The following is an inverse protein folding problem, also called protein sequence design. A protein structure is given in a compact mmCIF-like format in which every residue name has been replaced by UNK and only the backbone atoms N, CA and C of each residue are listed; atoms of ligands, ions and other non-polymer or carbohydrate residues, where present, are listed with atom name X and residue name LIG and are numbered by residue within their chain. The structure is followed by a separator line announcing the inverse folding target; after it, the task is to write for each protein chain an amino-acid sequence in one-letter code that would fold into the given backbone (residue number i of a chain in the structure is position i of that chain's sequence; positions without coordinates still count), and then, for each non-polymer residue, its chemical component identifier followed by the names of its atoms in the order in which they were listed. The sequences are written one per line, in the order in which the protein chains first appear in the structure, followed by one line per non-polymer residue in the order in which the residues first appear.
data_IF_325792980786
#
_entry.id   IF_325792980786
#
_cell.length_a   1.000
_cell.length_b   1.000
_cell.length_c   1.000
_cell.angle_alpha   90.00
_cell.angle_beta   90.00
_cell.angle_gamma   90.00
#
_symmetry.space_group_name_H-M   'P 1'
#
loop_
_entity.id
_entity.type
_entity.pdbx_description
1 polymer ?
#
# COMPACT_ATOMS: atom_id res chain seq x y z
N UNK A 1 -13.76 -9.67 -7.51
CA UNK A 1 -14.65 -10.45 -7.20
C UNK A 1 -16.14 -9.58 -7.88
N UNK A 2 -16.26 -8.79 -7.51
CA UNK A 2 -17.58 -7.75 -8.80
C UNK A 2 -17.09 -8.08 -9.93
N UNK A 3 -15.80 -7.92 -10.65
CA UNK A 3 -15.60 -8.09 -11.92
C UNK A 3 -15.82 -9.23 -12.46
N UNK A 4 -16.07 -10.55 -11.23
CA UNK A 4 -16.77 -11.86 -11.72
C UNK A 4 -17.96 -11.97 -11.70
N UNK A 5 -18.67 -11.02 -11.19
CA UNK A 5 -20.13 -11.23 -11.17
C UNK A 5 -20.56 -10.56 -12.56
N UNK A 6 -21.52 -11.39 -13.36
CA UNK A 6 -22.29 -10.75 -14.63
C UNK A 6 -23.52 -9.74 -14.06
N UNK A 7 -24.18 -9.81 -13.19
CA UNK A 7 -25.19 -8.75 -12.81
C UNK A 7 -24.37 -7.31 -12.46
N UNK A 8 -23.42 -7.39 -11.94
CA UNK A 8 -22.54 -6.17 -11.62
C UNK A 8 -22.06 -5.53 -12.85
N UNK A 9 -21.46 -6.68 -13.89
CA UNK A 9 -20.95 -6.30 -15.21
C UNK A 9 -22.23 -5.14 -15.63
N UNK A 10 -23.41 -6.19 -16.17
CA UNK A 10 -24.11 -5.71 -16.57
C UNK A 10 -24.77 -4.12 -16.10
N UNK A 11 -25.00 -4.10 -14.73
CA UNK A 11 -24.89 -2.77 -14.18
C UNK A 11 -24.30 -1.84 -14.79
N UNK A 12 -22.81 -2.01 -14.51
CA UNK A 12 -21.96 -0.92 -14.41
C UNK A 12 -21.86 -0.87 -16.49
N UNK A 13 -22.00 -1.55 -17.21
CA UNK A 13 -22.14 -1.22 -18.37
C UNK A 13 -23.25 -0.16 -18.61
N UNK A 14 -24.43 -0.64 -18.17
CA UNK A 14 -26.26 0.28 -18.15
C UNK A 14 -25.52 1.58 -18.00
N UNK A 15 -24.91 1.73 -16.99
CA UNK A 15 -24.79 3.29 -16.29
C UNK A 15 -23.73 4.05 -16.97
N UNK A 16 -22.73 3.61 -17.46
CA UNK A 16 -21.78 3.92 -18.58
C UNK A 16 -22.78 4.36 -19.74
N UNK A 17 -23.35 3.30 -20.22
CA UNK A 17 -24.33 4.20 -21.74
C UNK A 17 -25.22 5.08 -20.94
N UNK A 18 -25.50 5.30 -20.43
CA UNK A 18 -26.50 6.08 -19.32
C UNK A 18 -26.27 6.91 -18.93
N UNK A 19 -24.63 7.96 -18.42
CA UNK A 19 -24.24 8.76 -18.23
C UNK A 19 -23.75 9.32 -19.88
N UNK A 20 -22.94 8.91 -20.46
CA UNK A 20 -22.28 9.10 -21.58
C UNK A 20 -23.32 9.80 -22.86
N UNK A 21 -25.24 9.09 -23.02
CA UNK A 21 -25.79 9.32 -23.20
C UNK A 21 -26.40 10.96 -23.09
N UNK A 22 -26.55 11.46 -21.94
CA UNK A 22 -26.87 12.16 -21.11
C UNK A 22 -25.65 13.99 -21.24
N UNK A 23 -24.51 13.23 -21.02
CA UNK A 23 -23.55 14.37 -20.80
C UNK A 23 -22.40 14.22 -21.88
N UNK A 24 -22.41 13.91 -22.92
CA UNK A 24 -21.81 13.54 -24.46
C UNK A 24 -22.15 15.04 -25.03
N UNK A 25 -22.38 16.04 -24.23
CA UNK A 25 -22.26 17.16 -25.58
C UNK A 25 -21.24 17.89 -25.89
N UNK A 26 -21.41 18.74 -27.07
CA UNK A 26 -20.43 19.97 -27.93
C UNK A 26 -20.03 20.72 -26.54
N UNK A 27 -20.11 21.35 -25.44
CA UNK A 27 -19.99 22.19 -25.00
C UNK A 27 -19.08 21.93 -24.00
N UNK A 28 -19.19 20.15 -23.27
CA UNK A 28 -18.12 19.80 -22.41
C UNK A 28 -16.74 19.02 -22.96
N UNK A 29 -15.52 18.95 -22.36
CA UNK A 29 -14.31 18.62 -22.58
C UNK A 29 -13.84 17.34 -22.01
N UNK A 30 -13.58 16.46 -23.35
CA UNK A 30 -13.45 15.26 -22.85
C UNK A 30 -12.59 14.72 -21.51
N UNK A 31 -11.79 15.69 -21.49
CA UNK A 31 -11.39 15.74 -19.62
C UNK A 31 -12.20 15.88 -18.56
N UNK A 32 -12.90 17.16 -19.15
CA UNK A 32 -14.05 16.85 -17.78
C UNK A 32 -14.92 16.10 -17.58
N UNK A 33 -15.39 15.24 -19.28
CA UNK A 33 -16.12 14.40 -19.07
C UNK A 33 -16.10 12.76 -18.63
N UNK A 34 -14.23 12.74 -18.78
CA UNK A 34 -13.52 11.27 -18.38
C UNK A 34 -13.97 11.80 -16.94
N UNK A 35 -13.41 12.75 -16.41
CA UNK A 35 -12.96 12.58 -14.96
C UNK A 35 -14.85 12.70 -14.12
N UNK A 36 -15.46 13.31 -14.81
CA UNK A 36 -16.81 13.14 -14.02
C UNK A 36 -17.51 11.55 -14.15
N UNK A 37 -17.34 10.85 -15.46
CA UNK A 37 -17.67 9.74 -15.50
C UNK A 37 -17.26 8.68 -14.20
N UNK A 38 -15.58 8.74 -13.92
CA UNK A 38 -15.05 7.91 -12.80
C UNK A 38 -15.62 8.21 -11.73
N UNK A 39 -15.84 9.76 -11.21
CA UNK A 39 -16.34 9.67 -9.74
C UNK A 39 -17.95 9.32 -9.70
N UNK A 40 -18.76 9.77 -10.82
CA UNK A 40 -20.11 8.53 -10.94
C UNK A 40 -20.45 7.59 -10.65
N UNK A 41 -19.10 6.42 -11.46
CA UNK A 41 -19.02 5.03 -11.73
C UNK A 41 -18.63 4.69 -10.65
N UNK A 42 -17.53 5.71 -9.98
CA UNK A 42 -16.99 4.69 -8.53
C UNK A 42 -18.52 5.25 -7.31
N UNK A 43 -19.19 6.12 -7.27
CA UNK A 43 -20.50 6.11 -6.74
C UNK A 43 -20.99 5.17 -7.13
N UNK A 44 -21.71 4.35 -7.98
CA UNK A 44 -22.29 3.56 -8.19
C UNK A 44 -22.03 2.23 -7.77
N UNK A 45 -20.90 1.79 -7.99
CA UNK A 45 -19.70 1.01 -7.47
C UNK A 45 -20.08 0.75 -5.78
N UNK A 46 -19.92 1.72 -4.94
CA UNK A 46 -19.90 2.22 -3.77
C UNK A 46 -21.27 1.92 -3.35
N UNK A 47 -22.15 2.16 -4.10
CA UNK A 47 -23.63 2.05 -3.87
C UNK A 47 -23.90 0.76 -3.69
N UNK A 48 -23.78 0.08 -4.95
CA UNK A 48 -23.77 -1.73 -5.13
C UNK A 48 -22.95 -2.39 -4.19
N UNK A 49 -21.71 -2.29 -3.76
CA UNK A 49 -21.40 -3.01 -2.90
C UNK A 49 -21.69 -2.80 -1.26
N UNK A 50 -22.36 -1.57 -1.17
CA UNK A 50 -22.76 -1.33 0.14
C UNK A 50 -24.35 -1.92 0.12
N UNK A 51 -25.25 -1.80 -0.59
CA UNK A 51 -26.39 -3.07 -1.05
C UNK A 51 -25.77 -4.45 -0.37
N UNK A 52 -25.02 -5.00 -1.47
CA UNK A 52 -24.15 -6.57 -1.12
C UNK A 52 -23.89 -6.84 0.27
N UNK A 53 -23.19 -6.12 0.77
CA UNK A 53 -23.05 -6.31 1.96
C UNK A 53 -24.13 -5.61 2.90
N UNK A 54 -25.01 -5.11 2.90
CA UNK A 54 -26.34 -5.21 3.67
C UNK A 54 -27.55 -6.24 3.98
N UNK A 55 -27.22 -6.84 2.46
CA UNK A 55 -28.15 -8.42 2.14
C UNK A 55 -27.22 -9.46 2.85
N UNK A 56 -25.64 -9.50 2.97
CA UNK A 56 -25.03 -10.03 3.46
C UNK A 56 -25.13 -10.38 4.98
N UNK A 57 -25.15 -9.05 5.53
CA UNK A 57 -25.09 -9.06 6.89
C UNK A 57 -26.62 -9.87 7.53
N UNK A 58 -27.71 -8.97 6.66
CA UNK A 58 -29.01 -9.85 6.75
C UNK A 58 -29.13 -11.59 6.87
N UNK A 59 -28.73 -11.82 5.86
CA UNK A 59 -28.86 -13.14 5.80
C UNK A 59 -27.67 -13.68 6.81
N UNK A 60 -26.74 -13.34 7.57
CA UNK A 60 -25.60 -13.57 8.64
C UNK A 60 -26.83 -13.62 9.72
N UNK A 61 -27.31 -12.49 10.11
CA UNK A 61 -28.69 -12.66 11.31
C UNK A 61 -29.63 -13.41 11.36
N UNK A 62 -30.32 -13.56 10.22
CA UNK A 62 -31.07 -14.46 9.69
C UNK A 62 -30.71 -16.25 10.22
N UNK A 63 -29.20 -16.58 9.63
CA UNK A 63 -28.94 -17.66 10.15
C UNK A 63 -28.81 -18.17 11.54
N UNK A 64 -27.99 -16.79 12.02
CA UNK A 64 -27.46 -16.88 13.83
C UNK A 64 -29.07 -16.87 14.89
N UNK A 65 -29.88 -16.42 14.16
CA UNK A 65 -31.39 -16.45 14.72
C UNK A 65 -31.86 -17.68 14.68
N UNK A 66 -31.64 -18.28 13.51
CA UNK A 66 -32.65 -19.47 12.89
C UNK A 66 -31.44 -21.30 13.95
N UNK A 67 -30.28 -21.06 14.39
CA UNK A 67 -29.81 -21.72 14.55
C UNK A 67 -29.75 -21.72 16.16
N UNK A 68 -29.93 -20.22 16.73
CA UNK A 68 -30.39 -20.57 18.02
C UNK A 68 -31.61 -20.60 18.49
N UNK A 69 -32.70 -20.75 17.39
CA UNK A 69 -34.30 -20.96 17.96
C UNK A 69 -33.47 -22.99 17.60
N UNK A 70 -33.20 -23.54 16.86
CA UNK A 70 -32.72 -24.83 16.70
C UNK A 70 -32.26 -25.58 17.98
N UNK A 71 -31.41 -24.96 18.41
CA UNK A 71 -30.84 -25.02 19.85
C UNK A 71 -31.17 -25.26 20.74
N UNK A 72 -32.35 -24.01 21.04
CA UNK A 72 -33.02 -24.08 21.64
C UNK A 72 -34.39 -25.00 21.73
N UNK A 73 -35.05 -25.62 20.97
CA UNK A 73 -35.64 -26.70 20.43
C UNK A 73 -35.19 -28.22 20.86
N UNK A 74 -33.50 -28.01 20.39
CA UNK A 74 -33.23 -29.33 20.33
C UNK A 74 -32.80 -29.90 22.06
N UNK A 75 -32.39 -28.58 22.77
CA UNK A 75 -32.44 -28.57 24.68
C UNK A 75 -33.58 -29.04 24.95
N UNK A 76 -34.49 -28.83 24.49
CA UNK A 76 -36.40 -29.21 25.23
C UNK A 76 -36.18 -30.79 24.53
N UNK A 77 -36.12 -31.20 23.30
CA UNK A 77 -36.47 -32.00 22.44
C UNK A 77 -35.39 -32.75 21.58
N UNK A 78 -34.10 -33.33 22.26
CA UNK A 78 -33.43 -33.83 20.99
C UNK A 78 -34.01 -35.08 20.06
N UNK A 79 -33.40 -34.59 18.84
CA UNK A 79 -34.24 -35.12 17.98
C UNK A 79 -33.16 -35.05 16.58
N UNK A 80 -32.78 -36.16 15.80
CA UNK A 80 -31.85 -36.19 15.21
C UNK A 80 -31.78 -35.13 13.81
N UNK A 81 -33.32 -35.45 13.21
CA UNK A 81 -33.36 -34.48 12.17
C UNK A 81 -33.51 -32.55 12.59
N UNK A 82 -33.25 -32.49 13.84
CA UNK A 82 -33.25 -31.11 14.25
C UNK A 82 -31.25 -30.93 14.10
N UNK A 83 -30.57 -31.98 14.55
CA UNK A 83 -29.00 -32.03 14.69
C UNK A 83 -28.68 -31.85 13.53
N UNK A 84 -29.54 -32.58 12.27
CA UNK A 84 -29.43 -32.54 11.16
C UNK A 84 -29.82 -31.14 10.14
N UNK A 85 -30.57 -30.68 10.86
CA UNK A 85 -30.87 -28.94 10.28
C UNK A 85 -30.13 -28.21 10.95
N UNK A 86 -29.81 -28.09 12.09
CA UNK A 86 -28.76 -27.12 12.53
C UNK A 86 -27.02 -27.46 11.51
N UNK A 87 -26.97 -28.89 12.00
CA UNK A 87 -25.34 -28.85 10.72
C UNK A 87 -25.70 -27.76 9.37
N UNK A 88 -27.16 -28.16 8.46
CA UNK A 88 -26.71 -27.18 7.62
C UNK A 88 -26.80 -25.82 7.81
N UNK A 89 -27.62 -25.34 8.24
CA UNK A 89 -27.35 -24.04 8.87
C UNK A 89 -26.11 -23.25 9.61
N UNK A 90 -25.36 -24.16 10.22
CA UNK A 90 -24.11 -23.99 10.40
C UNK A 90 -23.02 -23.94 9.22
N UNK A 91 -23.15 -25.22 8.20
CA UNK A 91 -22.64 -24.63 7.11
C UNK A 91 -22.59 -23.07 6.27
N UNK A 92 -23.76 -23.04 5.96
CA UNK A 92 -24.49 -22.00 5.37
C UNK A 92 -23.46 -20.73 5.58
N UNK A 93 -23.69 -20.51 7.40
CA UNK A 93 -23.28 -19.43 8.13
C UNK A 93 -21.77 -19.65 8.02
N UNK A 94 -20.92 -20.53 8.33
CA UNK A 94 -19.28 -20.55 7.96
C UNK A 94 -18.96 -20.40 6.68
N UNK A 95 -19.74 -20.92 5.85
CA UNK A 95 -19.56 -20.16 4.79
C UNK A 95 -19.44 -18.59 4.43
N UNK A 96 -20.50 -18.49 4.96
CA UNK A 96 -20.93 -16.53 4.39
C UNK A 96 -19.44 -16.26 5.19
N UNK A 97 -19.44 -16.75 6.89
CA UNK A 97 -18.11 -15.91 7.25
C UNK A 97 -16.50 -16.46 6.81
N UNK A 98 -16.22 -17.37 5.98
CA UNK A 98 -14.99 -17.92 5.65
C UNK A 98 -15.15 -16.50 4.15
N UNK A 99 -16.38 -16.22 3.55
CA UNK A 99 -16.25 -15.18 2.42
C UNK A 99 -15.44 -14.36 3.31
N UNK A 100 -16.55 -13.27 4.40
CA UNK A 100 -15.90 -12.06 4.57
C UNK A 100 -14.51 -12.30 5.43
N UNK A 101 -14.26 -13.29 6.10
CA UNK A 101 -12.05 -13.64 6.40
C UNK A 101 -11.40 -13.78 5.30
N UNK A 102 -11.74 -14.21 4.15
CA UNK A 102 -11.12 -13.86 2.72
C UNK A 102 -10.63 -12.46 2.11
N UNK A 103 -11.84 -11.84 2.10
CA UNK A 103 -12.05 -10.31 1.84
C UNK A 103 -11.43 -9.56 2.96
N UNK A 104 -11.67 -9.78 4.29
CA UNK A 104 -10.56 -9.19 5.20
C UNK A 104 -9.07 -9.21 5.02
N UNK A 105 -8.68 -10.33 5.05
CA UNK A 105 -7.56 -11.01 4.64
C UNK A 105 -6.60 -10.31 3.36
N UNK A 106 -7.37 -10.36 2.18
CA UNK A 106 -6.89 -9.24 1.40
C UNK A 106 -6.94 -7.71 1.45
N UNK A 107 -8.10 -7.63 1.70
CA UNK A 107 -7.44 -5.82 2.64
C UNK A 107 -6.41 -6.03 3.30
N UNK A 108 -6.19 -6.83 3.96
CA UNK A 108 -5.28 -6.62 4.76
C UNK A 108 -3.82 -6.72 3.98
N UNK A 109 -3.72 -7.61 3.44
CA UNK A 109 -2.49 -7.82 2.15
C UNK A 109 -2.05 -6.54 1.81
N UNK A 110 -3.43 -5.74 1.10
CA UNK A 110 -3.38 -4.97 0.28
C UNK A 110 -2.80 -3.16 0.99
N UNK A 111 -3.09 -3.15 2.64
CA UNK A 111 -2.61 -2.54 3.83
C UNK A 111 -1.52 -2.46 3.43
N UNK A 112 -1.05 -3.97 3.90
CA UNK A 112 0.30 -4.39 3.92
C UNK A 112 1.18 -3.86 2.66
N UNK A 113 1.32 -4.18 1.69
CA UNK A 113 1.31 -3.92 0.37
C UNK A 113 1.89 -2.15 0.06
N UNK A 114 0.67 -1.50 0.75
CA UNK A 114 0.55 -0.10 0.25
C UNK A 114 1.51 0.41 1.83
N UNK A 115 1.36 0.29 2.56
CA UNK A 115 2.17 0.76 3.88
C UNK A 115 3.13 -0.43 4.41
N UNK A 116 3.84 -1.24 3.79
CA UNK A 116 4.67 -2.07 4.41
C UNK A 116 6.26 -1.64 4.26
N UNK A 117 5.97 -0.61 3.51
CA UNK A 117 7.70 -0.28 2.65
C UNK A 117 7.23 1.12 3.66
N UNK A 118 6.71 1.45 4.74
CA UNK A 118 6.55 2.67 5.43
C UNK A 118 7.90 2.67 6.20
N UNK A 119 8.67 1.87 6.71
CA UNK A 119 9.59 1.99 7.28
C UNK A 119 10.65 1.76 6.80
N UNK A 120 10.78 0.99 5.97
CA UNK A 120 11.76 1.41 4.76
C UNK A 120 11.90 2.78 3.78
N UNK A 121 10.53 3.79 3.57
CA UNK A 121 10.23 4.87 2.82
C UNK A 121 11.20 6.12 4.34
N UNK A 122 10.96 5.83 5.40
CA UNK A 122 11.46 6.27 6.18
C UNK A 122 13.38 6.40 6.47
N UNK A 123 13.46 5.17 6.03
CA UNK A 123 15.05 4.24 6.20
C UNK A 123 15.73 5.38 5.11
N UNK A 124 14.87 5.08 4.00
CA UNK A 124 15.63 5.77 2.71
C UNK A 124 15.63 7.06 2.81
N UNK A 125 14.44 7.94 3.67
CA UNK A 125 14.50 9.05 3.49
C UNK A 125 15.51 9.60 4.64
N UNK A 126 16.32 8.87 5.91
CA UNK A 126 17.26 9.43 6.84
C UNK A 126 18.26 8.94 6.01
N UNK A 127 19.13 7.72 5.04
CA UNK A 127 19.81 7.48 4.19
C UNK A 127 20.08 8.51 3.52
N UNK A 128 18.92 9.00 2.48
CA UNK A 128 19.52 10.21 1.85
C UNK A 128 19.68 11.65 2.25
N UNK A 129 18.81 11.90 3.51
CA UNK A 129 19.61 12.86 4.54
C UNK A 129 20.87 13.09 4.94
N UNK A 130 21.07 12.02 5.83
CA UNK A 130 22.27 11.86 6.24
C UNK A 130 23.96 11.60 5.20
N UNK A 131 23.54 10.96 3.63
CA UNK A 131 23.81 11.26 2.46
C UNK A 131 24.09 12.31 1.83
N UNK A 132 23.17 13.61 1.87
CA UNK A 132 23.06 14.72 1.64
C UNK A 132 23.99 16.03 2.78
N UNK A 133 23.52 15.34 3.72
CA UNK A 133 24.86 16.25 4.93
C UNK A 133 25.81 15.93 5.06
N UNK A 134 26.57 14.22 4.82
CA UNK A 134 27.85 14.49 4.42
C UNK A 134 28.26 14.70 3.25
N UNK A 135 28.15 15.07 2.29
CA UNK A 135 28.11 15.70 1.34
C UNK A 135 29.16 16.85 0.75
N UNK A 136 30.55 17.25 1.04
CA UNK A 136 30.94 18.12 0.93
C UNK A 136 31.06 19.21 -0.42
N UNK A 137 30.29 20.27 -0.34
CA UNK A 137 29.50 21.00 -1.35
C UNK A 137 30.73 22.12 -1.64
N UNK A 138 31.55 22.48 -0.51
CA UNK A 138 32.94 23.75 -0.81
C UNK A 138 34.23 23.63 0.33
N UNK A 139 35.24 23.76 -0.43
CA UNK A 139 36.40 23.71 0.37
C UNK A 139 36.92 24.96 0.24
N UNK A 140 37.76 25.38 1.19
CA UNK A 140 38.73 26.63 1.26
C UNK A 140 40.31 26.22 0.57
N UNK A 141 40.82 26.42 -0.20
CA UNK A 141 42.44 26.86 -0.75
C UNK A 141 43.59 26.83 0.22
N UNK A 142 44.51 26.60 0.62
CA UNK A 142 45.36 27.04 1.21
C UNK A 142 45.63 28.77 1.06
N UNK A 143 45.08 29.31 -0.16
CA UNK A 143 45.11 30.93 -0.62
C UNK A 143 43.86 31.30 0.20
N UNK A 144 42.58 30.64 0.81
CA UNK A 144 41.62 31.54 1.45
C UNK A 144 40.56 31.47 -0.07
N UNK A 145 40.50 30.92 -0.99
CA UNK A 145 39.47 31.00 -2.12
C UNK A 145 38.69 29.30 -2.22
N UNK A 146 37.18 29.50 -2.15
CA UNK A 146 36.31 29.08 -2.25
C UNK A 146 36.40 27.70 -3.19
N UNK A 147 36.41 26.69 -3.35
CA UNK A 147 36.37 25.60 -4.14
C UNK A 147 34.91 24.77 -4.57
N UNK A 148 34.27 25.06 -5.09
CA UNK A 148 32.84 24.65 -5.45
C UNK A 148 32.73 23.22 -6.27
N UNK A 149 33.77 23.10 -7.46
CA UNK A 149 33.69 22.00 -8.49
C UNK A 149 34.03 20.75 -7.44
N UNK A 150 33.29 19.52 -7.94
CA UNK A 150 33.97 18.42 -7.27
C UNK A 150 35.02 17.83 -8.33
N UNK A 151 35.79 17.74 -9.00
CA UNK A 151 37.30 17.96 -9.47
C UNK A 151 37.85 18.75 -9.06
N UNK A 152 37.66 19.59 -8.75
CA UNK A 152 38.42 20.88 -7.95
C UNK A 152 38.81 20.04 -6.55
N UNK A 153 37.88 19.81 -5.83
CA UNK A 153 37.74 19.47 -4.09
C UNK A 153 38.39 17.82 -3.73
N UNK A 154 38.62 17.28 -5.12
CA UNK A 154 38.80 16.19 -5.05
C UNK A 154 40.40 16.27 -4.93
N UNK A 155 40.91 17.35 -5.91
CA UNK A 155 42.10 17.95 -5.91
C UNK A 155 43.11 17.94 -5.18
N UNK A 156 42.38 19.34 -4.36
CA UNK A 156 43.29 19.94 -2.73
C UNK A 156 42.76 18.56 -2.17
N UNK A 157 41.71 18.01 -1.67
CA UNK A 157 42.19 16.85 -0.75
C UNK A 157 43.06 15.50 -1.28
N UNK A 158 43.76 15.54 -2.22
CA UNK A 158 44.69 14.88 -3.36
C UNK A 158 45.90 15.60 -2.70
N UNK A 159 46.22 17.36 -2.91
CA UNK A 159 47.49 17.47 -2.76
C UNK A 159 47.75 17.60 -1.29
N UNK A 160 46.45 17.88 -0.22
CA UNK A 160 46.31 17.96 0.74
C UNK A 160 46.98 16.91 1.50
N UNK A 161 47.12 15.67 1.24
CA UNK A 161 47.00 14.51 2.06
C UNK A 161 48.71 14.08 1.43
N UNK A 162 49.09 14.24 0.33
CA UNK A 162 49.96 13.90 -0.55
C UNK A 162 51.00 14.74 0.46
N UNK A 163 50.95 16.12 1.00
CA UNK A 163 51.75 16.63 1.32
C UNK A 163 52.25 16.16 3.37
N UNK A 164 50.77 15.97 3.91
CA UNK A 164 50.81 15.16 5.17
C UNK A 164 51.83 14.11 4.73
N UNK A 165 51.65 13.37 3.97
CA UNK A 165 51.87 12.43 4.14
C UNK A 165 53.78 12.16 4.09
N UNK A 166 53.93 12.79 3.04
CA UNK A 166 55.44 13.06 2.08
C UNK A 166 56.16 13.47 3.46
N UNK A 167 55.69 14.62 4.07
CA UNK A 167 56.63 15.41 5.27
C UNK A 167 56.87 14.37 6.47
N UNK A 168 56.50 13.37 6.57
CA UNK A 168 56.62 12.53 7.50
C UNK A 168 58.21 11.45 6.95
N UNK A 169 58.72 11.65 5.40
CA UNK A 169 59.78 10.55 5.12
C UNK A 169 60.30 11.18 4.56
N UNK A 170 61.43 12.66 5.75
CA UNK A 170 62.82 12.78 5.91
C UNK A 170 63.67 12.43 6.98
N UNK A 171 63.71 10.94 7.58
CA UNK A 171 64.28 10.24 8.44
C UNK A 171 65.39 9.50 7.93
N UNK A 172 66.07 9.70 6.93
CA UNK A 172 66.80 9.16 5.77
C UNK A 172 68.24 9.02 6.58
N UNK A 173 68.17 10.01 8.07
CA UNK A 173 69.05 9.93 9.13
C UNK A 173 69.04 8.86 10.38
N UNK A 174 68.02 8.36 10.67
CA UNK A 174 67.92 7.66 11.84
C UNK A 174 68.07 6.94 11.57
N UNK A 175 68.09 6.39 10.35
CA UNK A 175 68.27 4.26 9.58
C UNK A 175 70.10 3.97 9.70
N UNK A 176 70.77 5.59 9.35
CA UNK A 176 72.43 5.18 9.63
C UNK A 176 72.74 4.94 11.04
N UNK A 177 72.17 5.20 12.03
CA UNK A 177 72.61 5.26 12.99
C UNK A 177 71.69 3.68 13.87
N UNK A 178 71.66 3.11 12.75
CA UNK A 178 70.89 1.73 13.50
C UNK A 178 71.82 0.86 12.98
N UNK A 179 72.68 0.20 12.11
CA UNK A 179 73.37 -0.66 12.01
C UNK A 179 74.91 -0.11 12.53
#
# INVERSE_FOLDING_TARGET
RLLADEDFKELINSQIVFFLDLNDTSDISSGTLWESLKAYIRGQIISYSAGERKIKIKRTTELMKAIKEVDQVNSMTPLEELHRKRILLQTEYDILTSQHEEDSYLRLRQVLYEHGERAGKLLSYQLKQSATACRIVEIGDNMGNKIIDQMGINNEFKSFYEDLYTSEINDRDRVKDFF
#
